data_IF_252643970876
#
_entry.id   IF_252643970876
#
_cell.length_a   1.000
_cell.length_b   1.000
_cell.length_c   1.000
_cell.angle_alpha   90.00
_cell.angle_beta   90.00
_cell.angle_gamma   90.00
#
_symmetry.space_group_name_H-M   'P 1'
#
loop_
_entity.id
_entity.type
_entity.pdbx_description
1 polymer ?
#
# COMPACT_ATOMS: atom_id res chain seq x y z
N UNK A 1 -17.23 -10.88 -8.58
CA UNK A 1 -16.68 -9.32 -9.33
C UNK A 1 -16.84 -9.78 -10.89
N UNK A 2 -17.41 -9.16 -11.33
CA UNK A 2 -17.54 -9.20 -13.10
C UNK A 2 -16.42 -9.07 -13.63
N UNK A 3 -15.83 -9.59 -14.96
CA UNK A 3 -14.65 -9.43 -15.79
C UNK A 3 -14.48 -7.97 -15.81
N UNK A 4 -13.36 -7.24 -15.84
CA UNK A 4 -13.27 -5.62 -16.44
C UNK A 4 -13.70 -4.62 -15.27
N UNK A 5 -13.81 -5.27 -13.87
CA UNK A 5 -14.23 -4.27 -13.00
C UNK A 5 -13.58 -4.55 -11.90
N UNK A 6 -12.83 -3.71 -11.32
CA UNK A 6 -11.22 -3.21 -10.47
C UNK A 6 -11.86 -1.98 -8.89
N UNK A 7 -11.70 -3.18 -7.86
CA UNK A 7 -11.80 -1.87 -6.31
C UNK A 7 -10.17 -1.28 -5.86
N UNK A 8 -10.29 -0.27 -6.30
CA UNK A 8 -9.20 0.53 -5.09
C UNK A 8 -9.35 0.57 -3.74
N UNK A 9 -8.69 0.25 -3.08
CA UNK A 9 -8.81 0.39 -1.66
C UNK A 9 -8.01 0.85 -0.84
N UNK A 10 -7.45 2.31 0.10
CA UNK A 10 -6.81 2.29 0.56
C UNK A 10 -7.17 1.97 2.22
N UNK A 11 -6.00 0.80 2.72
CA UNK A 11 -5.86 0.01 3.94
C UNK A 11 -5.58 1.17 5.19
N UNK A 12 -4.95 2.34 4.80
CA UNK A 12 -4.35 3.28 5.71
C UNK A 12 -5.69 3.79 6.30
N UNK A 13 -6.93 3.83 5.46
CA UNK A 13 -8.27 5.04 6.08
C UNK A 13 -8.25 6.02 5.85
N UNK A 14 -7.22 7.06 6.13
CA UNK A 14 -6.97 8.09 5.47
C UNK A 14 -5.49 8.40 5.01
N UNK A 15 -5.82 9.03 4.15
CA UNK A 15 -4.42 9.90 3.34
C UNK A 15 -3.55 10.78 4.37
N UNK A 16 -2.43 10.31 4.46
CA UNK A 16 -1.41 11.69 4.87
C UNK A 16 -0.70 12.10 3.80
N UNK A 17 -0.84 13.11 3.44
CA UNK A 17 -0.47 14.10 2.30
C UNK A 17 1.49 14.01 2.92
N UNK A 18 1.68 13.53 1.99
CA UNK A 18 3.21 13.75 1.60
C UNK A 18 4.12 12.68 2.81
N UNK A 19 2.95 11.60 3.35
CA UNK A 19 4.11 11.06 4.37
C UNK A 19 4.79 9.48 3.40
N UNK A 20 6.07 9.54 3.90
CA UNK A 20 6.80 8.91 3.10
C UNK A 20 6.86 7.60 3.71
N UNK A 21 6.02 7.08 4.80
CA UNK A 21 5.97 5.67 5.40
C UNK A 21 5.11 4.88 5.12
N UNK A 22 4.89 3.85 5.67
CA UNK A 22 3.38 3.11 4.88
C UNK A 22 2.95 2.51 6.43
N UNK A 23 2.03 3.31 6.80
CA UNK A 23 0.88 3.02 8.35
C UNK A 23 0.29 1.39 8.16
N UNK A 24 0.42 0.93 9.57
CA UNK A 24 -0.24 -0.63 9.96
C UNK A 24 -1.78 -0.40 9.23
N UNK A 25 -2.03 -1.38 8.88
CA UNK A 25 -3.26 -2.02 7.87
C UNK A 25 -4.13 -2.79 8.45
N UNK A 26 -5.15 -2.13 8.54
CA UNK A 26 -6.81 -2.72 8.93
C UNK A 26 -6.37 -4.35 8.69
N UNK A 27 -6.51 -5.47 8.75
CA UNK A 27 -7.41 -6.75 8.68
C UNK A 27 -8.20 -6.97 7.18
N UNK A 28 -9.37 -5.86 7.72
CA UNK A 28 -10.75 -5.65 7.28
C UNK A 28 -10.63 -5.42 5.82
N UNK A 29 -9.55 -4.52 5.36
CA UNK A 29 -9.21 -3.88 3.83
C UNK A 29 -8.82 -5.29 3.18
N UNK A 30 -8.52 -6.63 3.72
CA UNK A 30 -8.41 -7.64 3.04
C UNK A 30 -9.36 -9.29 2.70
N UNK A 31 -10.30 -8.47 3.32
CA UNK A 31 -11.73 -9.29 3.46
C UNK A 31 -12.05 -9.53 1.80
N UNK A 32 -12.22 -8.26 1.48
CA UNK A 32 -12.57 -8.71 -0.18
C UNK A 32 -11.77 -9.65 -1.18
N UNK A 33 -10.19 -9.65 -1.16
CA UNK A 33 -9.31 -10.01 -2.18
C UNK A 33 -9.36 -11.65 -1.77
N UNK A 34 -9.41 -11.79 -0.43
CA UNK A 34 -9.40 -13.13 -0.05
C UNK A 34 -10.91 -14.11 -0.38
N UNK A 35 -11.70 -13.20 0.09
CA UNK A 35 -13.60 -13.83 -0.16
C UNK A 35 -13.74 -13.97 -1.85
N UNK A 36 -13.12 -13.27 -2.85
CA UNK A 36 -13.05 -13.26 -4.20
C UNK A 36 -12.11 -13.96 -5.03
N UNK A 37 -10.69 -14.36 -4.27
CA UNK A 37 -10.23 -14.66 -4.64
C UNK A 37 -9.46 -14.33 -5.89
N UNK A 38 -9.46 -12.74 -5.99
CA UNK A 38 -8.80 -11.70 -6.83
C UNK A 38 -7.64 -11.37 -6.54
N UNK A 39 -6.40 -11.28 -7.52
CA UNK A 39 -4.89 -10.66 -6.94
C UNK A 39 -4.95 -9.60 -6.44
N UNK A 40 -4.14 -9.06 -5.94
CA UNK A 40 -4.25 -7.96 -5.32
C UNK A 40 -2.75 -6.76 -5.99
N UNK A 41 -3.22 -5.85 -6.60
CA UNK A 41 -2.06 -4.94 -6.78
C UNK A 41 -1.85 -3.66 -5.75
N UNK A 42 -0.68 -3.56 -5.90
CA UNK A 42 0.00 -2.14 -4.75
C UNK A 42 0.29 -1.40 -5.34
N UNK A 43 -0.26 0.20 -4.92
CA UNK A 43 0.02 1.63 -5.64
C UNK A 43 0.66 2.14 -4.33
N UNK A 44 2.60 2.06 -4.86
CA UNK A 44 3.38 2.89 -3.51
C UNK A 44 3.66 4.31 -4.25
N UNK A 45 3.16 5.48 -3.56
CA UNK A 45 3.94 6.56 -4.03
C UNK A 45 5.28 7.08 -3.56
N UNK A 46 6.26 7.38 -3.91
CA UNK A 46 7.48 7.81 -3.71
C UNK A 46 7.52 9.54 -3.61
N UNK A 47 8.45 10.12 -3.28
CA UNK A 47 8.88 11.63 -3.36
C UNK A 47 10.05 11.62 -3.53
N UNK A 48 10.53 12.47 -4.63
CA UNK A 48 11.90 13.08 -4.99
C UNK A 48 12.14 14.28 -4.76
N UNK A 49 13.46 14.71 -4.20
CA UNK A 49 13.75 15.93 -4.41
C UNK A 49 13.71 16.33 -5.98
N UNK A 50 13.31 17.88 -6.20
CA UNK A 50 13.82 18.51 -7.41
C UNK A 50 14.55 19.77 -7.35
N UNK A 51 15.63 20.15 -7.62
CA UNK A 51 16.77 21.07 -7.89
C UNK A 51 15.97 22.44 -7.93
N UNK A 52 15.16 22.30 -8.60
CA UNK A 52 14.64 23.97 -8.78
C UNK A 52 13.12 23.91 -8.13
N UNK A 53 12.42 22.96 -7.24
CA UNK A 53 11.15 22.85 -7.31
C UNK A 53 10.88 22.71 -5.83
N UNK A 54 9.96 23.68 -5.28
CA UNK A 54 9.95 23.05 -3.55
C UNK A 54 9.12 21.69 -3.65
N UNK A 55 8.29 21.72 -4.54
CA UNK A 55 6.76 20.59 -4.89
C UNK A 55 7.85 19.23 -5.34
N UNK A 56 7.80 18.25 -4.45
CA UNK A 56 8.81 16.94 -5.21
C UNK A 56 8.11 16.62 -6.44
N UNK A 57 8.73 15.70 -6.87
CA UNK A 57 8.76 14.69 -7.95
C UNK A 57 7.45 13.38 -7.49
N UNK A 58 6.58 13.08 -7.91
CA UNK A 58 6.38 11.75 -7.33
C UNK A 58 6.34 10.64 -8.35
N UNK A 59 6.61 9.69 -7.95
CA UNK A 59 7.02 8.65 -8.86
C UNK A 59 5.69 7.56 -7.71
N UNK A 60 5.03 6.89 -9.05
CA UNK A 60 3.98 5.60 -8.38
C UNK A 60 4.86 4.29 -8.88
N UNK A 61 4.97 3.27 -8.19
CA UNK A 61 5.07 2.25 -8.30
C UNK A 61 3.70 1.12 -8.43
N UNK A 62 3.72 0.04 -9.21
CA UNK A 62 2.73 -0.35 -9.09
C UNK A 62 3.18 -2.09 -9.38
N UNK A 63 3.49 -2.95 -7.97
CA UNK A 63 3.69 -4.26 -7.89
C UNK A 63 2.31 -5.38 -7.93
N UNK A 64 2.57 -6.35 -8.34
CA UNK A 64 1.84 -7.72 -7.90
C UNK A 64 1.66 -8.61 -9.32
N UNK A 65 1.32 -9.62 -9.37
CA UNK A 65 -0.18 -9.89 -8.62
C UNK A 65 0.60 -10.40 -7.58
N UNK A 66 -0.40 -10.07 -6.14
CA UNK A 66 -0.19 -10.54 -4.80
C UNK A 66 -1.25 -11.35 -4.53
N UNK A 67 -1.30 -12.60 -4.05
CA UNK A 67 -1.81 -13.51 -4.00
C UNK A 67 -1.47 -14.34 -2.20
N UNK A 68 -2.19 -14.47 -1.34
CA UNK A 68 -2.42 -15.53 -0.36
C UNK A 68 -2.06 -16.68 -0.85
N UNK A 69 -1.66 -17.81 -0.17
CA UNK A 69 -1.80 -19.12 0.13
C UNK A 69 -3.17 -19.55 0.29
N UNK A 70 -3.75 -20.47 -0.97
CA UNK A 70 -4.84 -20.71 -0.62
C UNK A 70 -5.58 -21.99 0.14
N UNK A 71 -4.33 -22.75 0.62
CA UNK A 71 -4.51 -24.11 1.56
C UNK A 71 -4.48 -23.39 2.57
N UNK A 72 -4.77 -21.99 3.37
CA UNK A 72 -4.64 -21.48 4.53
C UNK A 72 -5.96 -21.18 4.80
N UNK A 73 -7.03 -21.00 6.17
CA UNK A 73 -8.19 -20.28 6.99
C UNK A 73 -8.54 -19.05 6.13
N UNK A 74 -9.31 -18.70 5.81
CA UNK A 74 -10.06 -17.45 5.11
C UNK A 74 -8.89 -16.58 6.02
N UNK A 75 -9.09 -16.26 7.39
CA UNK A 75 -8.36 -15.25 8.67
C UNK A 75 -6.95 -15.51 8.57
N UNK A 76 -6.07 -16.22 8.24
CA UNK A 76 -4.80 -16.78 7.80
C UNK A 76 -4.65 -15.98 6.30
N UNK A 77 -5.29 -16.56 5.25
CA UNK A 77 -4.90 -15.84 3.85
C UNK A 77 -5.25 -14.18 4.21
N UNK A 78 -6.07 -14.00 4.72
CA UNK A 78 -6.37 -12.10 4.93
C UNK A 78 -4.79 -11.83 5.76
N UNK A 79 -4.16 -12.66 6.66
CA UNK A 79 -3.32 -11.92 7.72
C UNK A 79 -2.04 -11.78 6.81
N UNK A 80 -1.71 -13.30 6.09
CA UNK A 80 -0.52 -13.42 5.09
C UNK A 80 -0.83 -12.42 4.03
N UNK A 81 -1.80 -12.28 3.39
CA UNK A 81 -1.83 -10.92 2.48
C UNK A 81 -1.77 -9.86 3.03
N UNK A 82 -2.01 -9.18 3.58
CA UNK A 82 -1.89 -8.19 5.00
C UNK A 82 -0.32 -7.72 4.86
N UNK A 83 0.36 -8.94 5.57
CA UNK A 83 1.79 -9.18 5.72
C UNK A 83 2.86 -8.78 4.40
N UNK A 84 2.32 -9.35 3.19
CA UNK A 84 2.66 -9.52 1.71
C UNK A 84 2.83 -7.36 1.11
N UNK A 85 1.35 -7.62 1.04
CA UNK A 85 0.65 -5.56 0.44
C UNK A 85 1.78 -4.95 1.66
N UNK A 86 1.75 -5.09 3.19
CA UNK A 86 2.98 -4.15 3.54
C UNK A 86 4.10 -4.34 3.69
N UNK A 87 4.68 -5.65 3.14
CA UNK A 87 6.17 -5.55 3.02
C UNK A 87 6.70 -5.05 1.34
N UNK A 88 5.64 -5.57 0.82
CA UNK A 88 5.98 -4.83 -0.67
C UNK A 88 6.14 -3.26 -0.60
N UNK A 89 4.67 -2.56 -0.06
CA UNK A 89 4.82 -0.93 -0.02
C UNK A 89 5.86 -0.45 0.63
N UNK A 90 6.53 -1.11 1.84
CA UNK A 90 7.65 -0.32 2.79
C UNK A 90 8.39 -0.93 1.80
N UNK A 91 9.31 -1.91 1.50
CA UNK A 91 10.45 -1.80 0.03
C UNK A 91 10.12 -0.55 -0.87
N UNK A 92 9.14 -0.66 -1.41
CA UNK A 92 8.74 0.88 -2.64
C UNK A 92 8.77 2.18 -2.06
N UNK A 93 8.44 2.13 -0.71
CA UNK A 93 8.25 3.42 0.13
C UNK A 93 9.99 3.77 0.70
N UNK A 94 10.65 3.09 0.46
CA UNK A 94 12.24 3.24 1.10
C UNK A 94 12.64 4.22 -0.16
N UNK A 95 12.31 3.85 -1.42
CA UNK A 95 12.75 4.79 -2.54
C UNK A 95 12.77 6.33 -2.59
N UNK A 96 11.82 6.54 -1.30
CA UNK A 96 11.40 8.24 -1.56
C UNK A 96 12.78 8.91 -1.02
N UNK A 97 13.37 9.81 -1.84
CA UNK A 97 14.91 10.17 -1.34
C UNK A 97 14.61 11.88 -0.95
N UNK A 98 13.20 12.24 -0.86
CA UNK A 98 12.88 13.79 0.20
C UNK A 98 11.35 13.49 0.89
N UNK A 99 11.34 13.90 1.82
CA UNK A 99 10.47 13.87 2.86
C UNK A 99 9.82 15.60 2.86
N UNK A 100 8.78 15.82 2.42
CA UNK A 100 8.31 16.91 1.92
C UNK A 100 7.28 18.05 3.25
N UNK A 101 6.83 16.65 3.97
CA UNK A 101 5.88 16.77 5.46
C UNK A 101 6.33 15.95 6.05
N UNK A 102 6.94 16.10 7.50
CA UNK A 102 7.66 15.48 8.62
C UNK A 102 6.34 15.52 9.09
N UNK A 103 5.40 14.37 9.57
CA UNK A 103 4.49 14.07 10.77
C UNK A 103 4.98 13.68 12.60
N UNK A 104 4.67 14.41 13.13
CA UNK A 104 5.46 13.71 15.17
C UNK A 104 4.13 13.75 15.67
N UNK A 105 4.08 12.53 16.39
CA UNK A 105 3.11 12.56 17.46
C UNK A 105 3.91 13.61 18.18
N UNK A 106 2.25 14.02 19.00
CA UNK A 106 2.30 15.14 19.99
C UNK A 106 2.88 14.43 21.27
N UNK A 107 3.85 14.51 22.09
CA UNK A 107 4.10 14.80 23.36
C UNK A 107 3.58 15.08 23.95
#
# INVERSE_FOLDING_TARGET
MQAGRYVTIFPEAHVWPYYTGIRPFGEAAFHYPVATGKPVYTMTVTYQRRRWSRRPRITVFVDGPLRPDATLTRKAQQAQLAELVTQQMRQRSAASTYSYITYQRRS
#
